data_IF_324441300868
#
_entry.id   IF_324441300868
#
_cell.length_a   1.000
_cell.length_b   1.000
_cell.length_c   1.000
_cell.angle_alpha   90.00
_cell.angle_beta   90.00
_cell.angle_gamma   90.00
#
_symmetry.space_group_name_H-M   'P 1'
#
loop_
_entity.id
_entity.type
_entity.pdbx_description
1 polymer ?
#
# COMPACT_ATOMS: atom_id res chain seq x y z
N UNK A 1 -4.85 -3.86 -4.13
CA UNK A 1 -3.91 -2.89 -3.51
C UNK A 1 -4.47 -2.13 -2.79
N UNK A 2 -5.23 -0.88 -3.93
CA UNK A 2 -5.30 0.44 -3.28
C UNK A 2 -6.56 0.31 -2.14
N UNK A 3 -7.47 -0.79 -2.31
CA UNK A 3 -8.53 -0.69 -1.52
C UNK A 3 -8.16 0.09 0.35
N UNK A 4 -7.62 -0.26 0.68
CA UNK A 4 -6.99 -0.15 2.18
C UNK A 4 -6.11 1.62 1.92
N UNK A 5 -5.82 1.98 0.89
CA UNK A 5 -4.68 3.23 0.94
C UNK A 5 -5.90 4.02 0.14
N UNK A 6 -6.83 4.67 0.50
CA UNK A 6 -7.45 5.93 0.38
C UNK A 6 -6.86 6.56 1.33
N UNK A 7 -7.64 7.95 0.75
CA UNK A 7 -7.17 9.19 2.29
C UNK A 7 -7.99 8.67 3.53
N UNK A 8 -9.08 8.28 3.24
CA UNK A 8 -9.95 7.77 4.59
C UNK A 8 -9.59 6.59 5.66
N UNK A 9 -8.46 5.76 4.57
CA UNK A 9 -8.34 5.11 5.39
C UNK A 9 -6.89 5.07 5.79
N UNK A 10 -5.96 5.87 5.73
CA UNK A 10 -4.56 6.86 5.79
C UNK A 10 -5.16 7.54 7.51
N UNK A 11 -5.62 8.42 7.06
CA UNK A 11 -6.49 9.28 8.35
C UNK A 11 -7.10 8.21 9.01
N UNK A 12 -7.81 7.39 8.89
CA UNK A 12 -8.60 6.71 10.30
C UNK A 12 -7.15 5.56 10.68
N UNK A 13 -6.24 4.96 10.04
CA UNK A 13 -4.80 4.24 10.74
C UNK A 13 -4.56 5.36 11.10
N UNK A 14 -3.69 6.68 10.80
CA UNK A 14 -3.28 7.29 11.70
C UNK A 14 -4.20 7.33 13.34
N UNK A 15 -5.11 8.04 13.17
CA UNK A 15 -5.81 8.31 14.24
C UNK A 15 -5.98 7.29 15.29
N UNK A 16 -6.14 5.76 14.54
CA UNK A 16 -5.88 4.47 15.38
C UNK A 16 -4.34 4.81 16.60
N UNK A 17 -3.40 4.75 15.32
CA UNK A 17 -2.06 4.86 15.92
C UNK A 17 -2.24 6.12 17.29
N UNK A 18 -3.18 6.85 17.28
CA UNK A 18 -2.98 7.99 18.32
C UNK A 18 -4.05 7.77 19.28
N UNK A 19 -4.70 6.44 19.83
CA UNK A 19 -5.22 6.06 20.27
C UNK A 19 -6.72 5.70 20.06
N UNK A 20 -7.50 6.52 18.91
CA UNK A 20 -8.81 6.61 19.00
C UNK A 20 -9.24 5.55 18.29
N UNK A 21 -10.94 5.71 18.32
CA UNK A 21 -11.52 4.02 17.73
C UNK A 21 -11.91 4.93 16.38
N UNK A 22 -11.80 4.88 15.10
CA UNK A 22 -12.51 5.12 14.48
C UNK A 22 -13.37 4.72 13.51
N UNK A 23 -13.36 3.39 13.43
CA UNK A 23 -14.72 2.44 13.57
C UNK A 23 -14.63 1.23 14.57
N UNK A 24 -15.93 0.94 14.85
CA UNK A 24 -16.02 -0.66 15.20
C UNK A 24 -17.23 -1.47 14.39
N UNK A 25 -16.82 -3.25 14.30
CA UNK A 25 -17.49 -3.99 13.58
C UNK A 25 -19.14 -4.15 14.83
N UNK A 26 -20.25 -4.71 14.00
CA UNK A 26 -21.18 -4.64 14.36
C UNK A 26 -21.20 -4.75 16.14
N UNK A 27 -20.42 -6.20 16.04
CA UNK A 27 -19.88 -7.07 17.30
C UNK A 27 -19.52 -5.82 18.70
N UNK A 28 -19.20 -4.83 18.58
CA UNK A 28 -18.72 -3.39 19.08
C UNK A 28 -16.72 -3.61 18.88
N UNK A 29 -16.29 -5.08 18.29
CA UNK A 29 -14.98 -4.65 17.86
C UNK A 29 -14.41 -3.68 17.57
N UNK A 30 -13.55 -3.15 17.78
CA UNK A 30 -12.88 -1.67 17.14
C UNK A 30 -11.98 -2.66 15.43
N UNK A 31 -12.01 -1.81 14.95
CA UNK A 31 -12.03 -1.98 13.25
C UNK A 31 -10.23 -1.76 13.56
N UNK A 32 -9.92 -2.50 12.84
CA UNK A 32 -8.28 -2.41 12.81
C UNK A 32 -7.73 -1.68 11.37
N UNK A 33 -7.84 -0.52 11.24
CA UNK A 33 -7.46 -0.33 9.75
C UNK A 33 -5.88 -0.14 9.64
N UNK A 34 -5.01 -0.08 11.18
CA UNK A 34 -3.51 0.17 10.74
C UNK A 34 -2.80 -0.96 10.26
N UNK A 35 -3.39 -2.14 10.78
CA UNK A 35 -3.09 -3.58 10.35
C UNK A 35 -3.58 -3.66 8.38
N UNK A 36 -4.66 -3.14 8.58
CA UNK A 36 -5.13 -2.67 6.77
C UNK A 36 -4.04 -2.46 6.51
N UNK A 37 -3.87 -0.74 6.80
CA UNK A 37 -2.81 -0.13 6.04
C UNK A 37 -1.33 -1.12 6.16
N UNK A 38 -0.81 -1.35 6.79
CA UNK A 38 -0.09 -2.59 6.83
C UNK A 38 0.05 -3.62 5.95
N UNK A 39 -0.87 -4.29 5.86
CA UNK A 39 -1.33 -5.28 4.82
C UNK A 39 -0.87 -5.00 3.50
N UNK A 40 -1.67 -3.62 3.29
CA UNK A 40 -1.90 -3.15 1.52
C UNK A 40 -0.14 -2.45 1.33
N UNK A 41 0.40 -2.17 2.15
CA UNK A 41 2.25 -1.81 2.10
C UNK A 41 2.96 -2.96 1.98
N UNK A 42 2.88 -4.22 2.54
CA UNK A 42 3.34 -5.14 2.62
C UNK A 42 2.84 -5.88 1.01
N UNK A 43 1.97 -5.48 0.58
CA UNK A 43 1.63 -6.03 -1.01
C UNK A 43 2.37 -5.30 -1.67
N UNK A 44 2.05 -4.07 -1.50
CA UNK A 44 3.03 -3.09 -2.29
C UNK A 44 4.57 -3.15 -2.56
N UNK A 45 5.11 -3.83 -1.70
CA UNK A 45 6.25 -4.27 -1.66
C UNK A 45 6.87 -5.78 -1.96
N UNK A 46 6.01 -6.31 -1.72
CA UNK A 46 5.63 -7.50 -2.68
C UNK A 46 5.85 -7.16 -4.63
N UNK A 47 4.90 -5.91 -4.85
CA UNK A 47 4.58 -6.02 -5.99
C UNK A 47 6.16 -5.26 -6.74
N UNK A 48 6.33 -4.56 -5.90
CA UNK A 48 7.68 -3.29 -6.44
C UNK A 48 8.86 -4.26 -6.72
N UNK A 49 9.07 -5.33 -5.56
CA UNK A 49 9.98 -6.48 -6.15
C UNK A 49 9.64 -7.28 -7.47
N UNK A 50 8.38 -7.64 -7.34
CA UNK A 50 7.98 -8.70 -8.71
C UNK A 50 8.39 -7.79 -9.95
N UNK A 51 7.78 -6.24 -10.10
CA UNK A 51 8.19 -5.37 -11.33
C UNK A 51 9.93 -5.16 -11.40
N UNK A 52 10.42 -5.42 -10.56
CA UNK A 52 11.93 -4.81 -10.68
C UNK A 52 12.33 -6.26 -11.10
N UNK A 53 11.91 -7.22 -10.60
CA UNK A 53 12.20 -8.49 -11.18
C UNK A 53 12.17 -8.73 -12.78
N UNK A 54 11.23 -8.12 -13.10
CA UNK A 54 10.74 -7.92 -14.46
C UNK A 54 11.43 -7.32 -14.90
N UNK A 55 11.74 -5.86 -14.42
CA UNK A 55 12.77 -5.28 -15.38
C UNK A 55 14.26 -5.59 -15.64
N UNK A 56 14.77 -6.38 -14.57
CA UNK A 56 16.12 -6.90 -15.17
C UNK A 56 15.94 -8.10 -15.72
N UNK A 57 14.92 -9.17 -16.15
CA UNK A 57 14.74 -9.93 -17.14
C UNK A 57 15.27 -9.55 -18.40
N UNK A 58 16.51 -9.89 -18.97
CA UNK A 58 17.04 -9.84 -20.36
C UNK A 58 16.04 -9.73 -21.60
N UNK A 59 14.76 -10.66 -21.41
CA UNK A 59 13.90 -10.58 -22.62
C UNK A 59 12.81 -10.23 -22.57
N UNK A 60 12.67 -8.93 -21.52
CA UNK A 60 12.17 -7.91 -21.62
C UNK A 60 11.49 -6.91 -22.76
N UNK A 61 10.45 -6.82 -23.30
CA UNK A 61 10.40 -6.57 -24.84
C UNK A 61 10.23 -4.97 -24.36
N UNK A 62 10.55 -3.79 -25.32
CA UNK A 62 10.39 -2.82 -25.25
C UNK A 62 9.67 -2.01 -25.02
N UNK A 63 8.58 -2.83 -25.57
CA UNK A 63 6.66 -2.69 -25.32
C UNK A 63 6.35 -2.43 -23.47
N UNK A 64 6.64 -3.78 -23.41
CA UNK A 64 6.48 -3.66 -21.73
C UNK A 64 6.73 -2.81 -20.63
N UNK A 65 8.45 -2.83 -21.00
CA UNK A 65 9.13 -1.75 -20.47
C UNK A 65 8.21 -0.80 -19.67
N UNK A 66 7.48 0.55 -20.49
CA UNK A 66 6.91 1.61 -20.02
C UNK A 66 5.56 1.42 -19.07
N UNK A 67 5.22 0.14 -19.26
CA UNK A 67 4.50 0.28 -18.78
C UNK A 67 4.61 -0.51 -17.03
N UNK A 68 5.82 -1.38 -16.81
CA UNK A 68 6.15 -1.80 -16.10
C UNK A 68 6.75 -0.54 -15.11
N UNK A 69 7.88 0.11 -15.65
CA UNK A 69 8.14 1.59 -15.04
C UNK A 69 6.90 2.37 -14.48
N UNK A 70 5.87 2.82 -15.17
CA UNK A 70 5.01 2.90 -14.68
C UNK A 70 4.22 2.55 -12.92
N UNK A 71 4.27 1.31 -13.66
CA UNK A 71 3.02 0.39 -12.65
C UNK A 71 4.10 0.91 -11.35
N UNK A 72 5.46 0.45 -11.35
CA UNK A 72 6.60 0.57 -10.29
C UNK A 72 6.61 1.83 -9.57
N UNK A 73 6.59 2.93 -10.64
CA UNK A 73 6.70 4.19 -10.15
C UNK A 73 4.93 4.42 -9.16
N UNK A 74 4.08 4.35 -10.03
CA UNK A 74 2.85 3.96 -8.87
C UNK A 74 2.76 3.45 -7.72
N UNK A 75 3.10 1.91 -7.73
CA UNK A 75 3.10 1.77 -6.63
C UNK A 75 4.19 2.08 -5.43
N UNK A 76 5.11 2.59 -5.72
CA UNK A 76 6.53 2.93 -4.93
C UNK A 76 5.49 4.47 -4.43
N UNK A 77 5.10 5.53 -5.49
CA UNK A 77 4.55 6.53 -4.72
C UNK A 77 3.58 6.31 -3.61
N UNK A 78 3.04 5.51 -3.87
CA UNK A 78 1.49 4.74 -3.11
C UNK A 78 2.43 4.18 -1.51
N UNK A 79 3.30 3.54 -1.51
CA UNK A 79 4.25 2.81 -0.35
C UNK A 79 4.43 4.46 0.10
N UNK A 80 5.29 4.85 -0.26
CA UNK A 80 5.97 6.53 0.11
C UNK A 80 5.17 7.47 0.77
N UNK A 81 3.61 7.45 0.16
CA UNK A 81 2.64 8.09 0.91
C UNK A 81 1.96 7.72 1.87
N UNK A 82 1.91 6.12 1.85
CA UNK A 82 1.10 5.67 3.00
C UNK A 82 1.80 5.34 4.29
N UNK A 83 2.96 5.05 3.92
CA UNK A 83 4.06 5.37 5.09
C UNK A 83 4.22 6.87 6.40
N UNK A 84 3.91 7.64 5.50
CA UNK A 84 3.40 8.86 6.34
C UNK A 84 2.48 8.93 7.07
N UNK A 85 1.40 8.29 7.29
CA UNK A 85 0.61 7.91 7.93
C UNK A 85 0.55 7.17 8.65
N UNK A 86 0.95 5.41 8.10
CA UNK A 86 1.75 4.25 9.13
C UNK A 86 2.72 4.08 9.03
N UNK A 87 3.79 4.29 9.87
CA UNK A 87 5.05 3.67 9.85
C UNK A 87 5.03 2.26 9.81
N UNK A 88 6.38 1.30 9.19
CA UNK A 88 5.95 0.08 8.74
C UNK A 88 6.86 -0.70 10.04
#
# INVERSE_FOLDING_TARGET
MKEHLTDRDLDAARRELNGEVMARKPDGTPWDHVNEVKDAQNGLVKRIGQLNRKLSWPGLSEAERPLIEQELSEASRLLDYSEQFVPR
#
